data_IF_947083617327
#
_entry.id   IF_947083617327
#
_cell.length_a   1.000
_cell.length_b   1.000
_cell.length_c   1.000
_cell.angle_alpha   90.00
_cell.angle_beta   90.00
_cell.angle_gamma   90.00
#
_symmetry.space_group_name_H-M   'P 1'
#
loop_
_entity.id
_entity.type
_entity.pdbx_description
1 polymer ?
#
# COMPACT_ATOMS: atom_id res chain seq x y z
N UNK A 1 15.60 -18.34 -17.03
CA UNK A 1 15.37 -17.77 -16.12
C UNK A 1 16.56 -17.39 -14.89
N UNK A 2 17.07 -16.18 -14.70
CA UNK A 2 18.21 -16.10 -13.96
C UNK A 2 17.86 -16.32 -12.60
N UNK A 3 18.99 -16.03 -11.67
CA UNK A 3 18.60 -16.15 -10.08
C UNK A 3 17.50 -14.66 -9.90
N UNK A 4 17.80 -13.79 -10.12
CA UNK A 4 16.82 -12.35 -10.50
C UNK A 4 15.56 -12.76 -10.16
N UNK A 5 15.12 -12.83 -11.31
CA UNK A 5 14.12 -13.32 -11.93
C UNK A 5 13.19 -14.28 -11.33
N UNK A 6 14.28 -15.52 -10.76
CA UNK A 6 13.23 -16.44 -9.71
C UNK A 6 12.86 -15.71 -8.16
N UNK A 7 13.98 -14.88 -7.75
CA UNK A 7 13.77 -14.44 -6.57
C UNK A 7 12.54 -13.11 -7.23
N UNK A 8 12.46 -12.70 -7.71
CA UNK A 8 11.18 -11.52 -8.08
C UNK A 8 9.77 -12.49 -8.06
N UNK A 9 9.82 -13.72 -8.52
CA UNK A 9 8.82 -14.51 -8.78
C UNK A 9 8.32 -14.77 -7.18
N UNK A 10 9.26 -15.73 -6.96
CA UNK A 10 9.36 -15.84 -4.96
C UNK A 10 8.88 -14.46 -4.48
N UNK A 11 9.48 -13.38 -4.41
CA UNK A 11 8.72 -12.45 -3.53
C UNK A 11 7.22 -11.87 -4.01
N UNK A 12 7.33 -11.99 -5.64
CA UNK A 12 5.80 -11.52 -5.96
C UNK A 12 4.48 -12.91 -5.17
N UNK A 13 4.98 -13.99 -5.28
CA UNK A 13 4.21 -15.07 -4.81
C UNK A 13 3.69 -15.44 -3.24
N UNK A 14 4.82 -14.23 -2.45
CA UNK A 14 5.16 -14.23 -1.00
C UNK A 14 4.17 -12.72 -0.51
N UNK A 15 3.97 -11.99 -1.29
CA UNK A 15 3.29 -10.73 -1.62
C UNK A 15 1.77 -11.01 -1.42
N UNK A 16 1.83 -11.93 -2.66
CA UNK A 16 0.04 -12.69 -3.06
C UNK A 16 -0.55 -13.32 -1.54
N UNK A 17 0.29 -14.15 -1.38
CA UNK A 17 0.37 -15.43 -0.53
C UNK A 17 -0.20 -14.33 0.78
N UNK A 18 0.82 -13.62 1.56
CA UNK A 18 0.53 -12.37 2.46
C UNK A 18 -0.88 -12.00 2.89
N UNK A 19 -0.84 -10.94 1.49
CA UNK A 19 -2.25 -10.57 1.38
C UNK A 19 -3.30 -11.20 1.34
N UNK A 20 -3.32 -12.60 0.71
CA UNK A 20 -4.50 -13.24 0.88
C UNK A 20 -5.12 -13.34 2.01
N UNK A 21 -4.27 -13.91 3.07
CA UNK A 21 -3.73 -14.04 4.36
C UNK A 21 -4.12 -13.65 5.28
N UNK A 22 -4.09 -12.29 5.77
CA UNK A 22 -4.25 -11.00 5.92
C UNK A 22 -5.62 -10.46 5.78
N UNK A 23 -5.87 -10.86 4.51
CA UNK A 23 -7.21 -9.81 4.33
C UNK A 23 -8.11 -10.62 4.37
N UNK A 24 -8.29 -11.92 4.25
CA UNK A 24 -9.24 -13.27 4.93
C UNK A 24 -9.26 -13.50 6.49
N UNK A 25 -8.21 -13.04 7.12
CA UNK A 25 -8.17 -13.20 8.02
C UNK A 25 -9.08 -11.75 8.85
N UNK A 26 -8.36 -10.80 8.53
CA UNK A 26 -9.28 -9.51 8.83
C UNK A 26 -10.68 -9.48 8.16
N UNK A 27 -11.62 -10.07 7.27
CA UNK A 27 -12.46 -10.01 7.21
C UNK A 27 -13.29 -10.83 7.70
N UNK A 28 -12.90 -12.33 8.37
CA UNK A 28 -13.51 -13.22 9.55
C UNK A 28 -13.29 -13.18 10.86
N UNK A 29 -12.34 -11.88 10.59
CA UNK A 29 -12.35 -11.89 12.50
C UNK A 29 -11.01 -12.16 12.81
N UNK A 30 -10.36 -13.30 12.11
CA UNK A 30 -9.18 -14.43 12.39
C UNK A 30 -8.05 -14.05 13.55
N UNK A 31 -7.94 -13.74 14.86
CA UNK A 31 -6.64 -13.50 15.84
C UNK A 31 -6.05 -14.71 16.24
N UNK A 32 -4.65 -14.45 15.37
CA UNK A 32 -3.56 -15.39 16.16
C UNK A 32 -2.98 -14.98 16.26
N UNK A 33 -2.50 -13.14 17.45
CA UNK A 33 -1.41 -12.86 17.42
C UNK A 33 -1.66 -12.00 18.74
N UNK A 34 -3.23 -11.97 19.57
CA UNK A 34 -3.78 -11.95 20.66
C UNK A 34 -4.81 -11.29 20.17
N UNK A 35 -6.20 -10.60 21.16
CA UNK A 35 -7.09 -9.92 21.21
C UNK A 35 -7.19 -8.67 20.49
N UNK A 36 -6.54 -7.82 20.62
CA UNK A 36 -5.82 -6.64 20.68
C UNK A 36 -5.68 -6.58 18.97
N UNK A 37 -6.21 -5.48 17.95
CA UNK A 37 -6.28 -4.93 17.05
C UNK A 37 -6.77 -3.56 16.46
N UNK A 38 -6.00 -2.62 16.32
CA UNK A 38 -6.88 -1.71 15.71
C UNK A 38 -6.58 -1.04 14.10
N UNK A 39 -7.50 -0.53 13.77
CA UNK A 39 -8.06 -0.01 12.42
C UNK A 39 -8.53 -1.50 11.32
N UNK A 40 -9.20 -2.62 12.39
CA UNK A 40 -9.84 -3.75 11.95
C UNK A 40 -10.96 -3.51 12.04
N UNK A 41 -11.84 -4.02 10.53
CA UNK A 41 -13.34 -4.20 10.76
C UNK A 41 -13.49 -5.58 10.00
N UNK A 42 -14.59 -6.44 10.66
CA UNK A 42 -15.22 -7.63 9.86
C UNK A 42 -15.63 -7.55 9.07
N UNK A 43 -15.63 -8.47 7.99
CA UNK A 43 -16.45 -8.38 6.63
C UNK A 43 -15.84 -7.95 5.64
N UNK A 44 -16.44 -7.02 4.47
CA UNK A 44 -16.44 -5.91 3.78
C UNK A 44 -16.19 -4.51 3.88
N UNK A 45 -16.68 -4.15 5.24
CA UNK A 45 -16.15 -3.54 5.71
C UNK A 45 -15.23 -2.92 6.41
N UNK A 46 -13.67 -4.04 6.14
CA UNK A 46 -12.33 -3.81 6.07
C UNK A 46 -11.96 -2.57 4.73
N UNK A 47 -12.57 -2.69 3.91
CA UNK A 47 -12.29 -1.65 2.87
C UNK A 47 -12.29 -0.63 2.44
N UNK A 48 -13.03 -0.04 3.90
CA UNK A 48 -12.90 1.03 4.20
C UNK A 48 -11.39 1.98 4.32
N UNK A 49 -10.73 0.77 4.75
CA UNK A 49 -9.45 1.60 5.25
C UNK A 49 -8.21 1.05 3.59
N UNK A 50 -7.34 2.52 3.39
CA UNK A 50 -6.62 2.65 2.57
C UNK A 50 -5.57 1.05 2.60
N UNK A 51 -5.33 0.85 3.74
CA UNK A 51 -3.89 -0.10 4.61
C UNK A 51 -4.80 -1.64 3.71
N UNK A 52 -6.14 -1.56 3.29
CA UNK A 52 -6.65 -3.18 3.19
C UNK A 52 -6.65 -2.94 1.42
N UNK A 53 -7.09 -2.13 0.99
CA UNK A 53 -6.84 -1.86 -0.23
C UNK A 53 -6.01 -1.26 -1.53
N UNK A 54 -4.95 -0.66 -0.49
CA UNK A 54 -3.47 -0.80 -1.14
C UNK A 54 -2.80 -2.05 -0.86
N UNK A 55 -2.95 -2.97 -0.09
CA UNK A 55 -2.04 -4.39 0.16
C UNK A 55 -2.95 -5.11 -0.74
N UNK A 56 -4.60 -5.42 -0.68
CA UNK A 56 -5.27 -5.68 -2.04
C UNK A 56 -4.54 -5.80 -3.40
N UNK A 57 -4.63 -4.45 -3.58
CA UNK A 57 -3.94 -4.15 -5.03
C UNK A 57 -2.05 -4.57 -5.25
N UNK A 58 -1.53 -4.46 -4.66
CA UNK A 58 -0.33 -4.91 -4.37
C UNK A 58 -0.03 -6.41 -4.65
N UNK A 59 -1.37 -7.13 -3.65
CA UNK A 59 -1.38 -8.62 -3.98
C UNK A 59 -2.19 -9.37 -5.04
N UNK A 60 -2.56 -8.25 -5.97
CA UNK A 60 -3.35 -8.50 -7.48
C UNK A 60 -2.88 -8.10 -8.22
N UNK A 61 -1.61 -7.26 -8.24
CA UNK A 61 -0.45 -6.75 -9.48
C UNK A 61 0.64 -7.95 -9.06
N UNK A 62 1.15 -8.59 -8.09
CA UNK A 62 1.88 -8.98 -7.56
C UNK A 62 2.21 -10.83 -8.38
N UNK A 63 -0.11 -10.88 -7.98
CA UNK A 63 0.15 -12.45 -8.72
C UNK A 63 0.03 -12.03 -10.24
N UNK A 64 -0.45 -11.07 -10.57
CA UNK A 64 -0.68 -10.77 -12.45
C UNK A 64 0.89 -10.79 -13.05
N UNK A 65 1.69 -10.49 -12.13
CA UNK A 65 2.99 -10.37 -12.58
C UNK A 65 3.77 -11.92 -12.45
N UNK A 66 3.45 -12.28 -11.64
CA UNK A 66 3.79 -13.67 -11.79
C UNK A 66 3.24 -14.46 -12.46
N UNK A 67 2.07 -14.60 -12.78
CA UNK A 67 1.45 -15.15 -14.02
C UNK A 67 1.95 -14.76 -15.37
N UNK A 68 2.30 -13.24 -16.00
CA UNK A 68 2.59 -12.95 -17.05
C UNK A 68 4.28 -13.98 -17.07
N UNK A 69 4.98 -13.64 -15.75
CA UNK A 69 6.48 -13.99 -15.89
C UNK A 69 6.11 -15.74 -16.54
N UNK A 70 5.11 -16.29 -16.06
CA UNK A 70 5.58 -17.72 -16.25
C UNK A 70 4.86 -18.27 -17.78
N UNK A 71 4.28 -16.94 -18.34
CA UNK A 71 4.25 -16.90 -19.88
C UNK A 71 5.21 -17.51 -20.84
N UNK A 72 5.08 -17.66 -21.70
CA UNK A 72 6.35 -18.06 -23.16
C UNK A 72 6.93 -16.54 -23.18
N UNK A 73 5.88 -15.25 -23.66
CA UNK A 73 6.60 -13.92 -24.10
C UNK A 73 7.34 -13.47 -22.18
N UNK A 74 6.33 -13.91 -21.39
CA UNK A 74 7.19 -13.19 -19.89
C UNK A 74 9.08 -13.96 -19.50
N UNK A 75 8.83 -15.42 -19.79
CA UNK A 75 10.11 -15.49 -20.10
C UNK A 75 10.83 -15.63 -20.52
N UNK A 76 11.01 -14.78 -22.20
CA UNK A 76 11.72 -14.42 -23.17
C UNK A 76 12.13 -12.89 -22.68
N UNK A 77 12.06 -12.30 -21.58
CA UNK A 77 12.17 -10.90 -21.07
C UNK A 77 12.14 -10.95 -20.35
N UNK A 78 13.63 -9.96 -20.06
CA UNK A 78 14.63 -10.46 -18.72
C UNK A 78 14.35 -8.58 -18.05
N UNK A 79 13.44 -7.85 -18.89
CA UNK A 79 12.99 -6.29 -18.37
C UNK A 79 11.40 -6.45 -18.26
N UNK A 80 10.85 -6.04 -17.12
CA UNK A 80 9.54 -5.76 -17.12
C UNK A 80 8.62 -4.79 -17.90
N UNK A 81 7.92 -5.39 -18.74
CA UNK A 81 6.79 -3.84 -19.78
C UNK A 81 6.94 -3.08 -18.51
N UNK A 82 6.58 -1.85 -19.48
CA UNK A 82 6.48 -0.24 -18.92
C UNK A 82 5.23 -0.97 -18.04
N UNK A 83 3.83 -0.99 -18.74
CA UNK A 83 2.46 -1.10 -17.85
C UNK A 83 2.73 -2.03 -16.68
N UNK A 84 3.28 -2.90 -16.21
CA UNK A 84 3.81 -3.68 -15.04
C UNK A 84 4.97 -2.75 -14.60
N UNK A 85 5.62 -1.96 -14.98
CA UNK A 85 6.49 -0.98 -13.92
C UNK A 85 5.65 0.00 -13.42
N UNK A 86 5.14 0.44 -14.23
CA UNK A 86 4.06 1.94 -13.48
C UNK A 86 2.59 1.07 -12.57
N UNK A 87 2.04 -0.05 -12.39
CA UNK A 87 1.34 -1.28 -11.32
C UNK A 87 2.21 -0.92 -10.61
N UNK A 88 3.32 -1.42 -10.27
CA UNK A 88 4.56 -1.88 -9.93
C UNK A 88 4.89 -1.11 -8.66
N UNK A 89 5.07 -0.07 -9.23
CA UNK A 89 5.28 1.55 -8.68
C UNK A 89 4.19 1.69 -8.08
N UNK A 90 3.36 1.81 -8.61
CA UNK A 90 2.00 2.28 -7.68
C UNK A 90 1.44 1.44 -6.39
N UNK A 91 1.97 0.14 -6.86
CA UNK A 91 1.72 -0.97 -5.61
C UNK A 91 2.76 -1.01 -4.39
N UNK A 92 3.52 -0.41 -4.60
CA UNK A 92 4.77 -0.49 -3.65
C UNK A 92 4.68 0.75 -3.19
N UNK A 93 4.40 2.16 -3.69
CA UNK A 93 4.07 2.96 -3.21
C UNK A 93 3.04 3.44 -2.18
N UNK A 94 2.10 2.77 -2.80
CA UNK A 94 0.71 2.73 -1.90
C UNK A 94 0.79 1.68 -0.53
N UNK A 95 0.97 0.70 -0.24
CA UNK A 95 2.36 0.08 0.63
C UNK A 95 2.87 0.50 1.44
N UNK A 96 3.94 1.43 0.80
CA UNK A 96 4.92 2.29 1.28
C UNK A 96 3.81 3.34 2.25
N UNK A 97 3.46 4.05 1.40
CA UNK A 97 2.36 5.45 2.56
C UNK A 97 1.78 4.56 3.28
N UNK A 98 1.15 3.15 3.51
CA UNK A 98 0.36 2.63 4.71
C UNK A 98 1.79 2.37 5.71
N UNK A 99 2.90 1.75 5.39
CA UNK A 99 3.81 1.07 6.48
C UNK A 99 3.86 2.69 6.68
N UNK A 100 4.61 3.79 6.36
CA UNK A 100 4.94 5.45 6.92
C UNK A 100 4.17 5.57 7.73
N UNK A 101 2.51 5.77 6.80
CA UNK A 101 2.10 6.50 8.14
C UNK A 101 1.76 5.64 9.35
N UNK A 102 1.57 4.51 8.98
CA UNK A 102 1.52 3.99 10.42
C UNK A 102 2.63 3.58 11.35
N UNK A 103 3.81 3.72 10.68
CA UNK A 103 5.19 3.88 11.75
C UNK A 103 5.24 5.19 12.52
N UNK A 104 4.60 6.00 11.26
CA UNK A 104 5.15 7.81 12.10
C UNK A 104 4.16 8.24 12.44
N UNK A 105 3.36 8.05 11.88
CA UNK A 105 2.18 8.82 12.46
C UNK A 105 0.78 7.83 13.71
N UNK A 106 0.20 6.97 12.88
CA UNK A 106 -0.83 6.25 13.72
C UNK A 106 0.03 5.40 15.40
N UNK A 107 0.65 4.66 15.33
CA UNK A 107 1.21 4.14 15.99
C UNK A 107 1.66 4.74 17.35
N UNK A 108 2.77 6.28 17.41
CA UNK A 108 3.08 7.06 18.07
C UNK A 108 1.67 8.04 18.46
N UNK A 109 1.01 8.13 17.57
CA UNK A 109 -0.16 8.55 18.39
C UNK A 109 -1.15 8.14 19.33
N UNK A 110 -1.19 6.50 19.67
CA UNK A 110 -2.07 5.66 20.18
C UNK A 110 -1.73 5.86 21.69
N UNK A 111 -1.03 6.61 22.76
CA UNK A 111 -1.27 6.55 24.02
C UNK A 111 -1.08 5.05 24.48
N UNK A 112 0.48 4.62 23.57
CA UNK A 112 1.27 3.68 24.35
C UNK A 112 0.51 2.18 23.67
N UNK A 113 -0.01 2.04 22.41
CA UNK A 113 -0.89 0.97 21.89
C UNK A 113 0.02 1.08 20.76
N UNK A 114 1.08 1.38 20.66
CA UNK A 114 2.27 1.10 19.33
C UNK A 114 1.83 -0.14 18.66
N UNK A 115 2.22 -1.12 19.73
CA UNK A 115 2.32 -2.76 19.23
C UNK A 115 0.88 -3.38 18.24
N UNK A 116 -0.13 -2.36 18.79
CA UNK A 116 -1.70 -2.86 18.56
C UNK A 116 -1.82 -2.73 16.66
N UNK A 117 -1.02 -1.64 16.36
CA UNK A 117 -0.99 -1.48 14.65
C UNK A 117 -0.21 -2.66 13.98
N UNK A 118 0.75 -3.51 14.65
CA UNK A 118 0.98 -4.53 14.22
C UNK A 118 0.99 -6.15 14.81
N UNK A 119 -0.25 -5.97 14.82
CA UNK A 119 -0.41 -7.71 15.06
C UNK A 119 -1.77 -7.57 14.17
N UNK A 120 -1.92 -9.48 14.28
CA UNK A 120 -2.76 -10.08 13.26
C UNK A 120 -2.42 -9.78 11.95
N UNK A 121 -3.62 -9.75 11.17
CA UNK A 121 -3.71 -9.17 9.93
C UNK A 121 -2.86 -7.59 9.24
N UNK A 122 -2.83 -6.60 10.87
CA UNK A 122 -1.89 -5.93 10.57
C UNK A 122 -0.80 -6.13 10.59
N UNK A 123 0.00 -6.80 10.99
CA UNK A 123 1.56 -7.35 10.95
C UNK A 123 1.91 -7.58 9.68
N UNK A 124 1.16 -8.29 8.72
CA UNK A 124 1.44 -8.64 7.59
C UNK A 124 1.17 -7.12 6.38
N UNK A 125 -0.07 -6.32 6.71
CA UNK A 125 -0.57 -4.89 5.91
C UNK A 125 0.48 -4.26 6.80
N UNK A 126 0.70 -4.01 7.89
CA UNK A 126 1.48 -2.53 8.03
C UNK A 126 2.99 -2.92 7.70
N UNK A 127 3.49 -4.15 8.02
CA UNK A 127 5.27 -4.09 7.66
C UNK A 127 5.68 -4.94 6.96
N UNK A 128 5.03 -6.03 6.79
CA UNK A 128 5.65 -7.73 6.13
C UNK A 128 5.51 -7.16 4.51
N UNK A 129 4.29 -7.24 4.22
CA UNK A 129 4.38 -6.87 2.67
C UNK A 129 4.55 -5.57 1.89
N UNK A 130 4.31 -4.95 2.63
CA UNK A 130 5.68 -3.40 2.43
C UNK A 130 6.55 -3.71 2.23
N UNK A 131 7.44 -4.37 3.00
CA UNK A 131 8.76 -4.43 3.04
C UNK A 131 9.05 -5.31 1.93
N UNK A 132 8.07 -6.24 1.46
CA UNK A 132 8.48 -7.41 0.30
C UNK A 132 7.96 -6.72 -0.83
N UNK A 133 7.42 -5.49 -1.37
CA UNK A 133 7.07 -4.85 -2.07
C UNK A 133 8.29 -3.96 -2.47
N UNK A 134 8.61 -3.16 -1.24
CA UNK A 134 9.62 -2.51 -1.44
C UNK A 134 11.12 -3.12 -2.19
N UNK A 135 11.44 -4.25 -1.16
CA UNK A 135 12.69 -4.92 -1.36
C UNK A 135 12.26 -5.47 -3.34
N UNK A 136 11.44 -6.09 -2.82
CA UNK A 136 11.04 -6.68 -4.32
C UNK A 136 11.43 -5.72 -5.59
N UNK A 137 10.77 -4.49 -5.78
CA UNK A 137 10.58 -3.64 -6.42
C UNK A 137 12.02 -3.01 -6.96
N UNK A 138 12.65 -2.90 -5.64
CA UNK A 138 13.80 -2.04 -5.95
C UNK A 138 15.19 -2.95 -6.27
N UNK A 139 15.06 -4.21 -5.77
CA UNK A 139 16.25 -5.16 -5.89
C UNK A 139 15.97 -6.42 -7.41
N UNK A 140 14.51 -6.29 -7.97
CA UNK A 140 14.18 -7.45 -8.55
C UNK A 140 13.79 -6.95 -9.63
N UNK A 141 12.87 -6.20 -9.76
CA UNK A 141 12.37 -6.25 -10.73
C UNK A 141 13.15 -5.05 -11.39
N UNK A 142 14.10 -5.57 -12.50
CA UNK A 142 14.34 -4.69 -13.56
C UNK A 142 13.21 -4.22 -14.55
N UNK A 143 13.65 -3.19 -14.54
CA UNK A 143 12.85 -2.22 -15.66
C UNK A 143 13.81 -1.28 -16.68
N UNK A 144 13.39 -1.19 -17.99
CA UNK A 144 14.29 0.01 -18.92
C UNK A 144 14.32 1.14 -17.59
N UNK A 145 15.27 2.39 -18.32
CA UNK A 145 15.52 3.87 -17.24
C UNK A 145 14.12 4.11 -17.81
N UNK A 146 13.83 4.37 -16.95
CA UNK A 146 12.29 5.07 -16.78
C UNK A 146 12.72 6.94 -16.64
N UNK A 147 12.14 8.12 -17.55
CA UNK A 147 11.92 8.94 -17.06
C UNK A 147 11.51 9.40 -15.59
N UNK A 148 11.85 10.27 -15.06
CA UNK A 148 11.05 10.65 -14.09
C UNK A 148 9.66 11.15 -13.45
N UNK A 149 8.33 11.52 -15.35
CA UNK A 149 7.33 11.77 -14.85
C UNK A 149 6.81 10.62 -14.74
N UNK A 150 7.30 9.21 -14.81
CA UNK A 150 7.29 7.63 -14.81
C UNK A 150 6.89 7.51 -13.40
N UNK A 151 7.44 8.44 -12.33
CA UNK A 151 7.53 8.67 -10.76
C UNK A 151 5.69 8.68 -10.47
N UNK A 152 5.10 9.96 -11.28
CA UNK A 152 3.85 10.28 -10.91
C UNK A 152 2.48 9.28 -10.53
N UNK A 153 2.41 8.10 -11.66
CA UNK A 153 2.01 7.09 -11.36
C UNK A 153 1.91 6.59 -10.29
N UNK A 154 2.91 6.60 -9.48
CA UNK A 154 2.87 6.23 -8.05
C UNK A 154 1.67 6.93 -6.75
N UNK A 155 1.40 7.81 -7.56
CA UNK A 155 0.50 8.66 -6.61
C UNK A 155 -1.20 8.27 -6.98
N UNK A 156 -1.25 7.23 -8.01
CA UNK A 156 -2.40 6.86 -8.07
C UNK A 156 -3.25 6.16 -7.26
N UNK A 157 -3.00 5.16 -6.58
CA UNK A 157 -3.96 4.52 -5.39
C UNK A 157 -4.14 5.60 -4.20
N UNK A 158 -3.38 6.46 -3.66
CA UNK A 158 -3.80 7.44 -2.92
C UNK A 158 -4.75 8.51 -3.63
N UNK A 159 -4.72 8.76 -4.57
CA UNK A 159 -5.68 9.39 -5.64
C UNK A 159 -7.25 9.02 -5.85
N UNK A 160 -6.83 7.84 -5.83
CA UNK A 160 -8.28 6.88 -5.86
C UNK A 160 -8.82 7.04 -4.29
N UNK A 161 -8.39 6.84 -3.63
CA UNK A 161 -8.69 6.79 -2.19
C UNK A 161 -9.22 7.52 -1.60
N UNK A 162 -8.43 8.98 -1.99
CA UNK A 162 -9.19 10.40 -1.42
C UNK A 162 -10.09 10.48 -1.82
N UNK A 163 -10.71 10.09 -3.07
CA UNK A 163 -12.13 10.34 -4.08
C UNK A 163 -13.25 9.92 -3.09
N UNK A 164 -13.08 8.61 -2.49
CA UNK A 164 -14.34 7.78 -1.50
C UNK A 164 -13.62 8.38 -0.29
N UNK A 165 -12.53 9.06 0.25
CA UNK A 165 -12.32 8.76 1.37
C UNK A 165 -12.92 10.50 2.05
N UNK A 166 -12.40 11.38 1.36
CA UNK A 166 -12.80 13.11 1.50
C UNK A 166 -14.08 13.00 1.31
N UNK A 167 -15.10 12.46 0.18
CA UNK A 167 -15.98 12.90 0.66
C UNK A 167 -16.95 12.50 1.36
N UNK A 168 -17.01 10.82 1.48
CA UNK A 168 -17.18 10.66 2.64
C UNK A 168 -17.74 11.19 4.21
N UNK A 169 -16.03 11.79 4.47
CA UNK A 169 -16.18 12.55 5.51
C UNK A 169 -16.68 13.96 5.29
N UNK A 170 -16.48 14.46 4.56
CA UNK A 170 -17.03 15.76 4.27
C UNK A 170 -19.09 15.42 4.09
N UNK A 171 -19.75 14.53 3.78
CA UNK A 171 -20.85 14.43 3.58
C UNK A 171 -21.81 14.17 5.05
N UNK A 172 -20.89 13.80 6.10
CA UNK A 172 -21.47 13.26 7.61
C UNK A 172 -20.81 14.28 8.47
N UNK A 173 -20.42 15.05 7.90
CA UNK A 173 -20.77 16.16 9.48
C UNK A 173 -21.77 16.58 10.01
N UNK A 174 -21.51 16.85 11.57
CA UNK A 174 -22.73 17.16 12.21
C UNK A 174 -22.39 18.41 12.62
N UNK A 175 -23.31 19.07 12.47
CA UNK A 175 -23.28 20.73 12.86
C UNK A 175 -21.96 20.97 12.21
N UNK A 176 -21.51 21.32 11.06
CA UNK A 176 -20.30 21.43 10.48
C UNK A 176 -19.07 20.72 11.33
N UNK A 177 -18.84 19.99 12.01
CA UNK A 177 -18.03 19.11 12.52
C UNK A 177 -17.63 17.57 12.09
N UNK A 178 -16.18 17.24 11.93
CA UNK A 178 -15.92 16.04 11.46
C UNK A 178 -16.02 15.08 12.89
N UNK A 179 -16.83 13.70 12.47
CA UNK A 179 -17.71 12.80 13.14
C UNK A 179 -16.51 11.98 12.60
N UNK A 180 -16.27 11.52 14.11
CA UNK A 180 -14.45 10.31 14.28
C UNK A 180 -14.91 9.06 13.25
N UNK A 181 -16.28 8.48 13.45
CA UNK A 181 -16.75 7.37 12.66
C UNK A 181 -16.61 7.50 11.53
N UNK A 182 -16.25 8.77 10.40
CA UNK A 182 -16.28 8.86 9.15
C UNK A 182 -14.67 8.95 8.85
N UNK A 183 -14.04 9.85 9.79
CA UNK A 183 -12.46 9.98 9.60
C UNK A 183 -11.34 8.98 10.69
N UNK A 184 -11.73 8.03 10.31
CA UNK A 184 -11.17 6.93 11.13
C UNK A 184 -9.68 6.78 11.14
N UNK A 185 -8.96 7.51 10.42
CA UNK A 185 -7.53 7.85 10.26
C UNK A 185 -7.12 9.10 11.54
N UNK A 186 -8.22 10.03 11.71
CA UNK A 186 -8.07 11.28 12.00
C UNK A 186 -7.53 12.57 11.84
N UNK A 187 -7.42 12.31 10.55
CA UNK A 187 -6.71 13.47 9.43
C UNK A 187 -7.22 14.77 9.12
N UNK A 188 -8.61 14.81 9.22
CA UNK A 188 -9.02 16.09 9.71
C UNK A 188 -9.86 16.71 11.21
N UNK A 189 -9.09 15.97 12.01
CA UNK A 189 -9.35 16.68 12.95
C UNK A 189 -9.43 18.15 13.94
N UNK A 190 -8.99 18.76 12.70
CA UNK A 190 -8.56 20.25 12.96
C UNK A 190 -9.80 21.25 12.31
N UNK A 191 -10.72 20.17 11.80
CA UNK A 191 -11.95 20.32 10.84
C UNK A 191 -11.72 20.26 9.36
N UNK A 192 -13.53 20.29 8.87
CA UNK A 192 -13.53 19.98 7.61
C UNK A 192 -12.50 20.66 6.63
N UNK A 193 -12.71 21.85 6.91
CA UNK A 193 -11.56 22.85 6.15
C UNK A 193 -9.96 22.47 6.28
N UNK A 194 -9.22 21.63 7.19
CA UNK A 194 -7.95 21.04 7.03
C UNK A 194 -7.96 20.04 5.40
N UNK A 195 -8.80 20.04 5.14
CA UNK A 195 -9.00 19.09 3.77
C UNK A 195 -8.15 19.63 3.05
N UNK A 196 -8.24 20.90 2.89
CA UNK A 196 -7.79 21.69 1.56
C UNK A 196 -5.73 21.95 1.97
N UNK A 197 -5.60 21.65 2.75
CA UNK A 197 -4.45 21.44 3.19
C UNK A 197 -3.93 19.68 3.61
N UNK A 198 -4.50 19.05 4.30
CA UNK A 198 -4.08 17.36 4.32
C UNK A 198 -3.91 16.72 3.28
N UNK A 199 -5.14 17.02 1.99
CA UNK A 199 -4.89 16.20 1.21
C UNK A 199 -4.09 16.27 0.09
N UNK A 200 -3.29 17.82 -0.37
CA UNK A 200 -2.25 17.90 -0.92
C UNK A 200 -0.84 17.50 -0.24
N UNK A 201 -0.99 17.42 1.07
CA UNK A 201 0.29 17.05 1.58
C UNK A 201 0.63 15.74 1.30
N UNK A 202 -0.71 14.35 1.82
CA UNK A 202 -0.92 13.49 1.56
C UNK A 202 -0.67 13.49 -0.44
N UNK A 203 -0.47 13.62 -0.82
CA UNK A 203 -0.33 13.46 -2.74
C UNK A 203 1.29 13.69 -2.75
N UNK A 204 1.66 14.96 -2.00
CA UNK A 204 3.19 15.18 -1.70
C UNK A 204 4.02 14.09 -1.27
N UNK A 205 3.68 13.90 0.16
CA UNK A 205 4.45 12.65 0.67
C UNK A 205 4.08 11.08 -0.16
N UNK A 206 2.71 11.12 -1.07
CA UNK A 206 2.75 9.83 -1.85
C UNK A 206 3.88 9.93 -2.92
N UNK A 207 4.09 10.96 -3.64
CA UNK A 207 5.21 11.31 -4.65
C UNK A 207 6.08 11.08 -4.34
N UNK A 208 6.56 11.58 -2.93
CA UNK A 208 7.88 11.58 -2.68
C UNK A 208 8.55 10.30 -2.39
N UNK A 209 7.51 9.28 -1.76
CA UNK A 209 7.84 8.00 -1.70
C UNK A 209 7.61 6.95 -3.08
N UNK A 210 7.06 7.57 -4.31
CA UNK A 210 7.44 6.94 -5.46
C UNK A 210 8.27 7.47 -6.49
N UNK A 211 9.01 8.89 -5.82
CA UNK A 211 9.69 9.02 -6.73
C UNK A 211 11.30 8.53 -5.89
N UNK A 212 11.66 8.34 -4.08
CA UNK A 212 12.87 7.34 -3.90
C UNK A 212 12.59 6.02 -4.68
N UNK A 213 11.23 5.24 -4.84
CA UNK A 213 10.93 4.07 -5.17
C UNK A 213 11.49 4.11 -7.02
N UNK A 214 11.06 5.01 -7.28
CA UNK A 214 11.47 5.48 -8.90
C UNK A 214 13.56 5.58 -8.75
N UNK A 215 13.93 6.13 -8.08
CA UNK A 215 15.47 6.16 -8.19
C UNK A 215 16.40 5.59 -7.40
N UNK A 216 15.65 4.37 -6.63
CA UNK A 216 16.55 3.20 -6.05
C UNK A 216 16.16 2.06 -7.36
N UNK A 217 15.09 1.72 -7.53
CA UNK A 217 15.06 1.08 -9.10
C UNK A 217 15.60 1.20 -9.69
N UNK A 218 15.63 2.23 -10.18
CA UNK A 218 16.71 2.74 -11.58
C UNK A 218 18.11 2.64 -11.38
N UNK A 219 18.26 2.52 -10.23
CA UNK A 219 20.21 2.79 -9.23
C UNK A 219 20.42 1.02 -9.23
N UNK A 220 19.21 0.40 -8.59
CA UNK A 220 19.67 -0.96 -7.89
C UNK A 220 19.07 -2.29 -8.85
N UNK A 221 18.37 -1.93 -9.53
CA UNK A 221 17.03 -3.27 -10.34
C UNK A 221 17.79 -3.40 -11.80
N UNK A 222 19.37 -3.16 -12.06
CA UNK A 222 20.23 -3.74 -12.86
C UNK A 222 20.56 -4.92 -13.51
#
# INVERSE_FOLDING_TARGET
>A
MNKREKLSIIFNCLIFIFTLFATISMIIGFKFMGQLEVLSERNFKSFKYFTVDSNVFAGLVSLAYVIYKLTANGKKRSVMPRAFYILKLAAATGVTLTMMVTVFYLAPTSNGNFLHYFMNSNFFMHLITPLLCIISFIFFEAAEPQKLIMSVPGIIPMLLYSFFYTPNVLLHLDNGKVVRAYDWYNFLAGGAQTVWIVVPVLYLITWIFALGLWALNRKLAK
#
